data_IF_646635764958
#
_entry.id   IF_646635764958
#
_cell.length_a   1.000
_cell.length_b   1.000
_cell.length_c   1.000
_cell.angle_alpha   90.00
_cell.angle_beta   90.00
_cell.angle_gamma   90.00
#
_symmetry.space_group_name_H-M   'P 1'
#
loop_
_entity.id
_entity.type
_entity.pdbx_description
1 polymer ?
#
# COMPACT_ATOMS: atom_id res chain seq x y z
N UNK A 1 -16.45 -8.52 -15.91
CA UNK A 1 -15.25 -9.55 -15.61
C UNK A 1 -15.40 -9.99 -14.50
N UNK A 2 -14.87 -11.42 -14.26
CA UNK A 2 -14.84 -12.54 -13.56
C UNK A 2 -13.66 -12.42 -12.72
N UNK A 3 -14.11 -12.76 -11.33
CA UNK A 3 -12.71 -12.98 -10.62
C UNK A 3 -12.09 -14.06 -10.52
N UNK A 4 -10.96 -13.89 -10.37
CA UNK A 4 -10.02 -14.92 -11.11
C UNK A 4 -9.10 -16.12 -9.92
N UNK A 5 -8.84 -14.68 -9.23
CA UNK A 5 -8.09 -15.18 -7.41
C UNK A 5 -8.14 -13.80 -7.06
N UNK A 6 -8.30 -14.40 -5.20
CA UNK A 6 -7.66 -13.38 -4.04
C UNK A 6 -6.40 -13.46 -3.95
N UNK A 7 -6.12 -11.61 -4.07
CA UNK A 7 -4.40 -11.30 -3.67
C UNK A 7 -4.10 -11.40 -2.33
N UNK A 8 -4.14 -11.77 -1.09
CA UNK A 8 -4.05 -11.22 0.27
C UNK A 8 -3.23 -10.03 0.13
N UNK A 9 -3.17 -8.78 1.72
CA UNK A 9 -2.31 -7.61 1.43
C UNK A 9 -2.26 -7.42 2.83
N UNK A 10 -1.04 -7.18 3.31
CA UNK A 10 -1.12 -6.41 4.57
C UNK A 10 -0.70 -5.25 4.42
N UNK A 11 -1.41 -4.26 5.06
CA UNK A 11 -0.08 -2.74 4.64
C UNK A 11 -0.27 -2.25 6.00
N UNK A 12 0.46 -1.76 6.61
CA UNK A 12 1.23 -1.11 7.69
C UNK A 12 0.33 0.43 7.77
N UNK A 13 -0.24 0.89 8.79
CA UNK A 13 -1.10 2.63 9.00
C UNK A 13 -0.71 2.63 10.15
N UNK A 14 -0.98 3.84 10.52
CA UNK A 14 -0.81 4.56 12.06
C UNK A 14 -2.29 3.89 12.74
N UNK A 15 -3.03 3.75 12.10
CA UNK A 15 -4.17 2.92 12.89
C UNK A 15 -4.03 1.65 12.87
N UNK A 16 -3.17 0.75 12.81
CA UNK A 16 -2.48 -0.69 12.84
C UNK A 16 -2.59 -1.14 11.66
N UNK A 17 -2.62 -2.36 10.97
CA UNK A 17 -2.18 -3.52 10.33
C UNK A 17 -3.77 -3.67 9.55
N UNK A 18 -3.96 -3.67 8.42
CA UNK A 18 -5.18 -3.51 7.91
C UNK A 18 -4.43 -4.42 6.69
N UNK A 19 -5.26 -5.99 6.39
CA UNK A 19 -5.38 -6.95 5.85
C UNK A 19 -6.49 -6.45 4.60
N UNK A 20 -5.70 -6.43 3.34
CA UNK A 20 -7.04 -6.13 1.97
C UNK A 20 -6.57 -7.43 1.22
N UNK A 21 -7.89 -8.15 0.83
CA UNK A 21 -8.16 -9.30 -0.13
C UNK A 21 -8.97 -9.12 -1.36
N UNK A 22 -7.90 -8.51 -1.54
CA UNK A 22 -7.77 -7.97 -3.02
C UNK A 22 -8.95 -8.73 -4.30
N UNK A 23 -9.48 -8.58 -5.03
CA UNK A 23 -10.26 -9.20 -5.93
C UNK A 23 -9.81 -8.93 -7.40
N UNK A 24 -8.65 -9.94 -8.10
CA UNK A 24 -8.45 -10.20 -8.84
C UNK A 24 -9.04 -10.47 -10.06
N UNK A 25 -9.86 -9.67 -11.02
CA UNK A 25 -10.47 -9.58 -12.41
C UNK A 25 -9.96 -9.95 -13.59
N UNK A 26 -9.96 -10.83 -14.19
CA UNK A 26 -9.90 -11.18 -15.85
C UNK A 26 -10.68 -11.01 -16.75
N UNK A 27 -10.82 -10.38 -17.49
CA UNK A 27 -11.91 -10.78 -18.38
C UNK A 27 -11.10 -11.85 -19.75
N UNK A 28 -12.56 -13.07 -20.14
CA UNK A 28 -12.33 -14.11 -20.67
C UNK A 28 -12.49 -13.89 -22.16
N UNK A 29 -13.18 -12.89 -22.66
CA UNK A 29 -13.36 -12.78 -23.61
C UNK A 29 -12.39 -12.36 -25.32
N UNK A 30 -12.64 -13.43 -25.73
CA UNK A 30 -11.02 -13.27 -26.50
C UNK A 30 -11.24 -12.43 -27.52
N UNK A 31 -12.30 -11.81 -27.88
CA UNK A 31 -12.53 -11.06 -28.93
C UNK A 31 -12.13 -9.32 -28.34
N UNK A 32 -11.55 -9.29 -26.97
CA UNK A 32 -11.80 -8.01 -26.02
C UNK A 32 -10.08 -7.77 -26.27
N UNK A 33 -9.46 -6.35 -26.36
CA UNK A 33 -8.59 -5.40 -26.03
C UNK A 33 -7.56 -5.73 -25.03
N UNK A 34 -8.85 -6.46 -23.99
CA UNK A 34 -8.39 -6.60 -22.76
C UNK A 34 -8.38 -8.02 -22.16
N UNK A 35 -8.40 -8.80 -23.03
CA UNK A 35 -8.00 -10.54 -23.19
C UNK A 35 -7.25 -10.77 -22.05
N UNK A 36 -7.04 -11.48 -21.13
CA UNK A 36 -6.13 -11.80 -20.00
C UNK A 36 -5.36 -10.73 -19.24
N UNK A 37 -5.96 -9.79 -19.51
CA UNK A 37 -5.35 -8.39 -18.84
C UNK A 37 -6.29 -8.40 -17.11
N UNK A 38 -4.85 -8.24 -16.06
CA UNK A 38 -5.32 -8.34 -14.70
C UNK A 38 -5.50 -6.94 -14.24
N UNK A 39 -6.82 -6.98 -14.00
CA UNK A 39 -7.58 -5.85 -13.27
C UNK A 39 -7.56 -5.36 -11.42
N UNK A 40 -6.89 -4.89 -11.08
CA UNK A 40 -7.04 -4.82 -9.57
C UNK A 40 -7.92 -3.75 -9.36
N UNK A 41 -8.19 -3.63 -8.49
CA UNK A 41 -9.05 -2.65 -7.46
C UNK A 41 -9.19 -0.99 -7.45
N UNK A 42 -9.20 -0.38 -8.04
CA UNK A 42 -9.08 1.52 -7.71
C UNK A 42 -8.42 1.31 -6.08
N UNK A 43 -9.28 0.80 -5.72
CA UNK A 43 -9.91 1.19 -4.15
C UNK A 43 -8.08 0.51 -3.61
N UNK A 44 -7.74 -0.46 -3.88
CA UNK A 44 -6.42 -0.91 -3.22
C UNK A 44 -5.14 0.85 -3.44
N UNK A 45 -4.99 1.25 -4.67
CA UNK A 45 -4.45 2.32 -4.85
C UNK A 45 -4.48 3.41 -3.36
N UNK A 46 -5.95 3.40 -3.25
CA UNK A 46 -5.95 4.87 -1.78
C UNK A 46 -5.66 4.58 -0.75
N UNK A 47 -5.07 2.85 -0.43
CA UNK A 47 -4.24 2.70 0.53
C UNK A 47 -2.81 2.75 0.89
N UNK A 48 -2.30 1.99 -0.50
CA UNK A 48 -0.85 1.89 -0.11
C UNK A 48 -0.31 2.28 -1.81
N UNK A 49 1.44 2.26 -2.24
CA UNK A 49 1.63 2.13 -3.35
C UNK A 49 1.74 0.94 -3.55
N UNK A 50 2.10 0.56 -4.75
CA UNK A 50 1.89 -0.92 -5.57
C UNK A 50 3.26 -1.51 -4.67
N UNK A 51 3.35 -2.55 -4.30
CA UNK A 51 4.86 -3.38 -4.11
C UNK A 51 4.75 -3.15 -2.95
N UNK A 52 4.22 -1.72 -1.67
CA UNK A 52 5.01 -1.46 -0.45
C UNK A 52 4.20 -2.16 0.25
N UNK A 53 4.76 -2.03 1.72
CA UNK A 53 3.73 -2.35 2.82
C UNK A 53 3.50 -1.66 4.10
N UNK A 54 3.50 -0.08 3.54
CA UNK A 54 3.39 1.19 4.26
C UNK A 54 1.65 1.72 3.70
N UNK A 55 1.20 2.18 4.23
CA UNK A 55 -0.03 2.99 3.73
C UNK A 55 0.77 4.52 3.54
N UNK A 56 -0.07 5.10 2.29
CA UNK A 56 -0.32 6.09 2.36
C UNK A 56 0.12 7.63 3.29
N UNK A 57 -0.56 7.20 4.69
CA UNK A 57 -0.26 7.63 5.31
C UNK A 57 1.05 7.72 6.53
N UNK A 58 1.69 6.99 6.73
CA UNK A 58 3.27 6.76 6.82
C UNK A 58 3.84 7.14 5.79
N UNK A 59 3.61 6.67 4.54
CA UNK A 59 4.86 7.40 3.52
C UNK A 59 4.97 8.86 3.55
N UNK A 60 3.13 9.65 3.71
CA UNK A 60 3.17 11.40 3.53
C UNK A 60 3.96 11.74 5.14
N UNK A 61 3.91 11.13 6.22
CA UNK A 61 4.60 11.40 7.13
C UNK A 61 5.69 11.71 7.44
N UNK A 62 6.52 10.38 6.77
CA UNK A 62 7.82 10.12 6.87
C UNK A 62 8.38 11.49 5.91
N UNK A 63 7.55 11.62 4.43
CA UNK A 63 8.03 12.31 3.85
C UNK A 63 8.01 14.16 4.51
N UNK A 64 7.05 14.26 5.32
CA UNK A 64 6.67 15.64 5.74
C UNK A 64 7.45 15.64 6.89
N UNK A 65 8.53 14.99 7.40
CA UNK A 65 9.48 14.72 8.48
C UNK A 65 10.61 15.06 7.70
N UNK A 66 10.80 14.45 6.87
CA UNK A 66 12.28 14.28 5.77
C UNK A 66 12.54 15.86 5.04
N UNK A 67 11.49 16.13 4.04
CA UNK A 67 11.38 17.46 3.15
C UNK A 67 10.97 18.88 3.88
N UNK A 68 10.31 18.52 5.18
CA UNK A 68 9.33 20.08 5.17
C UNK A 68 10.08 20.16 7.03
N UNK A 69 10.39 19.47 7.43
CA UNK A 69 11.42 19.34 8.92
C UNK A 69 12.75 19.17 9.03
N UNK A 70 13.50 18.75 7.51
CA UNK A 70 14.51 17.96 7.73
C UNK A 70 15.22 17.44 8.19
N UNK A 71 14.15 16.08 9.18
CA UNK A 71 14.69 15.28 10.35
C UNK A 71 15.69 14.46 9.43
N UNK A 72 17.09 13.95 10.60
CA UNK A 72 17.22 12.56 10.03
C UNK A 72 16.79 11.49 10.06
N UNK A 73 17.57 10.64 10.05
CA UNK A 73 16.89 9.10 9.55
C UNK A 73 16.46 8.64 11.10
N UNK A 74 17.61 8.77 11.88
CA UNK A 74 17.79 8.29 13.24
C UNK A 74 16.46 8.99 13.86
N UNK A 75 16.25 10.49 13.56
CA UNK A 75 14.94 11.23 14.19
C UNK A 75 13.87 10.84 13.44
N UNK A 76 13.54 10.34 12.57
CA UNK A 76 12.36 10.27 11.62
C UNK A 76 11.95 8.93 12.34
N UNK A 77 13.03 7.96 12.46
CA UNK A 77 13.09 6.13 13.35
C UNK A 77 12.27 6.66 14.98
N UNK A 78 12.23 7.53 15.81
CA UNK A 78 12.55 7.73 16.63
C UNK A 78 10.61 8.52 16.61
N UNK A 79 10.71 9.12 16.22
CA UNK A 79 8.83 9.32 15.91
C UNK A 79 8.20 8.58 15.07
N UNK A 80 8.87 7.46 14.64
CA UNK A 80 8.04 6.35 13.60
C UNK A 80 7.55 5.25 15.08
N UNK A 81 8.56 4.91 15.84
CA UNK A 81 8.78 4.34 17.09
C UNK A 81 7.86 4.87 18.03
N UNK A 82 7.97 6.16 18.71
CA UNK A 82 6.46 7.67 18.99
C UNK A 82 4.93 6.67 18.78
N UNK A 83 4.71 6.59 17.25
CA UNK A 83 3.34 6.12 16.77
C UNK A 83 3.32 4.61 16.22
N UNK A 84 4.42 3.82 17.20
CA UNK A 84 4.31 2.05 17.35
C UNK A 84 4.67 1.48 16.15
N UNK A 85 4.95 2.20 15.22
CA UNK A 85 5.53 1.91 13.50
C UNK A 85 7.01 1.28 14.09
N UNK A 86 7.30 -0.29 14.39
CA UNK A 86 8.67 -0.78 13.98
C UNK A 86 9.18 -0.34 12.53
N UNK A 87 10.17 0.38 12.29
CA UNK A 87 11.21 -0.39 11.20
C UNK A 87 12.58 -0.53 11.43
N UNK A 88 13.04 -1.71 10.57
CA UNK A 88 14.72 -2.21 10.41
C UNK A 88 15.40 -0.86 10.72
N UNK A 89 16.27 -0.91 11.56
CA UNK A 89 17.54 0.11 12.12
C UNK A 89 18.24 0.09 10.74
#
# INVERSE_FOLDING_TARGET
MWNEYNNPRHIRTFYGVVELQLKIRRCQNKSSLRYKKAYRPEQEGSLALPQNEFGLDVIAYVGALRYQEHRSVPQIHTHLELKSICISQ
#
